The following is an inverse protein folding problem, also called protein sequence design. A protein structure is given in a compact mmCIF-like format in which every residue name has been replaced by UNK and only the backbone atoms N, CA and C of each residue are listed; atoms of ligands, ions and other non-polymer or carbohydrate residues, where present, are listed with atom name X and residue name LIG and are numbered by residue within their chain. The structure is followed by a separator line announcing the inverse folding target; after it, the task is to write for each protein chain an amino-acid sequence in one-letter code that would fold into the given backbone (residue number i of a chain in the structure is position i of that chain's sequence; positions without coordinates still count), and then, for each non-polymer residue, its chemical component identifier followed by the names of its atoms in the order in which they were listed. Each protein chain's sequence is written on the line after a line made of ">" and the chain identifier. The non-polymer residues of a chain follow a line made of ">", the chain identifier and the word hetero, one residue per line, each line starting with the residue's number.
data_IF_443931090505
#
_entry.id   IF_443931090505
#
_cell.length_a   1.000
_cell.length_b   1.000
_cell.length_c   1.000
_cell.angle_alpha   90.00
_cell.angle_beta   90.00
_cell.angle_gamma   90.00
#
_symmetry.space_group_name_H-M   'P 1'
#
loop_
_entity.id
_entity.type
_entity.pdbx_description
1 polymer ?
#
# COMPACT_ATOMS: atom_id res chain seq x y z
N UNK A 1 -18.11 7.22 -3.88
CA UNK A 1 -18.45 7.23 -2.31
C UNK A 1 -18.76 8.72 -1.69
N UNK A 2 -19.46 8.67 -1.04
CA UNK A 2 -20.16 10.35 -0.21
C UNK A 2 -18.94 10.66 0.41
N UNK A 3 -18.59 12.12 0.85
CA UNK A 3 -17.84 12.46 1.95
C UNK A 3 -18.36 11.86 3.31
N UNK A 4 -17.20 12.17 3.85
CA UNK A 4 -17.91 11.48 5.31
C UNK A 4 -17.91 12.76 6.51
N UNK A 5 -17.46 13.49 6.14
CA UNK A 5 -16.67 14.84 6.93
C UNK A 5 -16.50 16.23 6.05
N UNK A 6 -16.71 17.51 6.84
CA UNK A 6 -16.79 18.33 5.97
C UNK A 6 -15.89 19.11 5.32
N UNK A 7 -15.55 19.66 3.83
CA UNK A 7 -14.27 19.85 3.55
C UNK A 7 -14.53 21.24 3.01
N UNK A 8 -13.74 22.21 3.20
CA UNK A 8 -13.41 23.63 2.66
C UNK A 8 -13.36 24.22 4.29
N UNK A 9 -13.89 25.65 4.05
CA UNK A 9 -13.17 26.89 4.57
C UNK A 9 -14.13 26.54 6.14
N UNK A 10 -13.36 26.19 7.20
CA UNK A 10 -13.70 26.39 8.15
C UNK A 10 -13.98 24.19 8.27
N UNK A 11 -13.79 23.52 7.57
CA UNK A 11 -14.81 22.22 7.91
C UNK A 11 -13.32 21.32 8.17
N UNK A 12 -14.18 20.02 8.77
CA UNK A 12 -12.76 19.01 9.24
C UNK A 12 -11.85 18.66 8.06
N UNK A 13 -11.98 18.88 7.22
CA UNK A 13 -11.08 18.65 6.15
C UNK A 13 -9.79 17.14 6.08
N UNK A 14 -10.73 16.14 6.37
CA UNK A 14 -10.13 15.07 6.35
C UNK A 14 -9.77 14.53 5.45
N UNK A 15 -8.30 13.90 4.97
CA UNK A 15 -7.83 13.68 3.99
C UNK A 15 -8.33 13.38 3.03
N UNK A 16 -8.52 12.40 3.21
CA UNK A 16 -9.92 11.50 2.20
C UNK A 16 -10.96 11.93 1.64
N UNK A 17 -11.72 12.93 2.23
CA UNK A 17 -12.74 13.43 1.82
C UNK A 17 -12.64 14.91 1.04
N UNK A 18 -11.18 15.10 1.30
CA UNK A 18 -10.79 16.39 0.62
C UNK A 18 -10.06 15.83 -0.94
N UNK A 19 -9.47 14.64 -0.61
CA UNK A 19 -9.06 14.13 -2.11
C UNK A 19 -9.83 13.88 -2.88
N UNK A 20 -11.15 13.46 -2.70
CA UNK A 20 -12.80 13.14 -3.16
C UNK A 20 -13.28 14.63 -3.91
N UNK A 21 -12.92 15.60 -3.30
CA UNK A 21 -13.70 16.64 -3.79
C UNK A 21 -12.56 17.61 -4.46
N UNK A 22 -11.59 17.58 -4.34
CA UNK A 22 -10.28 18.04 -4.94
C UNK A 22 -10.36 17.06 -6.46
N UNK A 23 -11.13 16.26 -6.87
CA UNK A 23 -11.11 15.08 -7.81
C UNK A 23 -12.41 15.82 -8.70
N UNK A 24 -13.26 16.09 -8.09
CA UNK A 24 -14.76 16.31 -8.26
C UNK A 24 -14.65 17.83 -9.15
N UNK A 25 -13.68 18.71 -8.18
CA UNK A 25 -13.53 19.87 -8.77
C UNK A 25 -12.92 20.22 -10.13
N UNK A 26 -11.69 19.50 -9.75
CA UNK A 26 -10.81 19.02 -11.09
C UNK A 26 -11.61 18.65 -12.26
N UNK A 27 -12.57 18.02 -12.37
CA UNK A 27 -13.55 17.53 -13.56
C UNK A 27 -14.28 18.75 -14.52
N UNK A 28 -14.83 19.71 -13.62
CA UNK A 28 -15.19 21.07 -13.75
C UNK A 28 -13.95 21.88 -13.93
N UNK A 29 -13.07 22.04 -13.34
CA UNK A 29 -11.98 23.00 -14.28
C UNK A 29 -11.64 22.91 -14.79
N UNK A 30 -11.87 21.73 -15.52
CA UNK A 30 -11.04 21.03 -16.67
C UNK A 30 -12.44 21.29 -17.43
N UNK A 31 -13.72 20.94 -17.77
CA UNK A 31 -14.69 20.93 -18.24
C UNK A 31 -14.67 22.61 -19.13
N UNK A 32 -14.33 23.38 -18.08
CA UNK A 32 -14.34 25.06 -18.02
C UNK A 32 -12.99 25.57 -18.55
N UNK A 33 -12.11 24.79 -19.25
CA UNK A 33 -10.88 25.33 -19.09
C UNK A 33 -10.02 25.92 -18.17
N UNK A 34 -9.88 25.47 -17.00
CA UNK A 34 -9.15 26.61 -16.05
C UNK A 34 -8.05 25.34 -15.44
N UNK A 35 -7.22 25.60 -14.95
CA UNK A 35 -6.22 25.02 -14.31
C UNK A 35 -6.35 24.12 -13.06
N UNK A 36 -6.31 22.58 -13.04
CA UNK A 36 -6.47 21.80 -12.22
C UNK A 36 -5.94 22.60 -10.77
N UNK A 37 -6.63 22.00 -9.61
CA UNK A 37 -5.96 21.87 -8.42
C UNK A 37 -5.03 20.06 -8.18
N UNK A 38 -4.30 20.78 -7.53
CA UNK A 38 -3.46 19.24 -7.02
C UNK A 38 -4.33 18.70 -5.96
N UNK A 39 -3.92 17.04 -6.34
CA UNK A 39 -5.25 16.12 -5.59
C UNK A 39 -3.95 15.28 -4.63
N UNK A 40 -3.72 16.71 -3.76
CA UNK A 40 -2.52 16.71 -2.58
C UNK A 40 -3.35 15.86 -0.82
N UNK A 41 -5.04 16.48 -1.17
CA UNK A 41 -5.54 16.22 0.11
C UNK A 41 -5.31 17.18 0.69
N UNK A 42 -4.69 17.89 0.46
CA UNK A 42 -4.50 19.60 1.50
C UNK A 42 -5.55 20.64 0.80
N UNK A 43 -6.70 20.61 1.82
CA UNK A 43 -7.73 22.02 1.58
C UNK A 43 -6.82 23.30 2.04
N UNK A 44 -6.16 23.59 1.03
CA UNK A 44 -5.45 25.28 1.16
C UNK A 44 -6.36 26.24 0.22
N UNK A 45 -5.99 27.35 -0.03
CA UNK A 45 -6.67 28.08 -0.37
C UNK A 45 -7.39 28.24 -1.80
N UNK A 46 -6.55 27.20 -2.87
CA UNK A 46 -6.97 27.16 -4.10
C UNK A 46 -7.78 26.17 -3.94
N UNK A 47 -7.72 25.03 -3.16
CA UNK A 47 -9.07 24.54 -2.78
C UNK A 47 -10.30 25.37 -2.45
N UNK A 48 -10.49 25.50 -1.52
CA UNK A 48 -11.64 26.52 -1.00
C UNK A 48 -11.67 27.84 -2.15
N UNK A 49 -10.85 28.28 -3.01
CA UNK A 49 -11.43 29.28 -3.96
C UNK A 49 -12.17 28.36 -4.88
N UNK A 50 -11.73 27.61 -5.13
CA UNK A 50 -12.57 26.58 -6.56
C UNK A 50 -14.10 26.04 -5.86
N UNK A 51 -14.24 25.72 -4.43
CA UNK A 51 -15.27 25.26 -3.54
C UNK A 51 -16.26 26.54 -4.06
N UNK A 52 -15.89 27.49 -3.75
CA UNK A 52 -16.60 28.96 -3.52
C UNK A 52 -16.93 29.23 -4.92
N UNK A 53 -16.14 28.95 -5.89
CA UNK A 53 -15.89 29.28 -7.31
C UNK A 53 -17.00 28.57 -7.71
N UNK A 54 -17.03 27.09 -8.02
CA UNK A 54 -18.35 26.04 -7.96
C UNK A 54 -19.69 26.50 -7.46
N UNK A 55 -19.63 26.88 -6.16
CA UNK A 55 -20.94 27.37 -5.63
C UNK A 55 -21.89 28.17 -6.35
N UNK A 56 -20.93 29.29 -6.71
CA UNK A 56 -20.90 30.44 -7.46
C UNK A 56 -21.57 30.21 -8.66
N UNK A 57 -20.44 29.78 -9.48
CA UNK A 57 -21.17 29.10 -10.63
C UNK A 57 -22.01 28.37 -11.41
N UNK A 58 -21.81 27.38 -10.80
CA UNK A 58 -23.14 25.93 -11.05
C UNK A 58 -24.08 26.19 -9.87
N UNK A 59 -24.14 26.70 -8.50
CA UNK A 59 -25.08 26.20 -7.91
C UNK A 59 -25.85 27.84 -7.48
N UNK A 60 -25.81 29.09 -8.44
CA UNK A 60 -26.02 29.64 -8.08
C UNK A 60 -26.85 30.73 -6.75
N UNK A 61 -24.92 30.22 -5.84
CA UNK A 61 -24.87 30.57 -5.00
C UNK A 61 -24.95 32.21 -4.57
N UNK A 62 -25.91 32.62 -3.92
CA UNK A 62 -25.90 34.06 -3.74
C UNK A 62 -24.36 34.68 -2.79
N UNK A 63 -24.49 33.86 -2.01
CA UNK A 63 -23.28 33.50 -0.86
C UNK A 63 -22.30 32.55 -0.83
N UNK A 64 -21.69 31.93 -2.09
CA UNK A 64 -20.68 30.89 -1.85
C UNK A 64 -20.22 30.89 -0.38
N UNK A 65 -20.42 29.82 0.61
CA UNK A 65 -19.56 29.89 1.91
C UNK A 65 -18.39 29.44 1.82
N UNK A 66 -18.01 28.65 0.66
CA UNK A 66 -16.54 27.75 0.59
C UNK A 66 -16.61 26.50 1.58
N UNK A 67 -17.67 26.30 1.59
CA UNK A 67 -18.12 24.44 2.67
C UNK A 67 -18.84 23.43 2.38
N UNK A 68 -18.45 22.31 1.84
CA UNK A 68 -19.15 21.64 1.51
C UNK A 68 -19.33 20.41 2.85
N UNK A 69 -20.48 20.02 3.22
CA UNK A 69 -20.66 19.23 4.01
C UNK A 69 -21.44 18.14 3.61
N UNK A 70 -21.25 16.46 4.18
CA UNK A 70 -22.19 15.26 4.06
C UNK A 70 -23.38 15.96 3.57
N UNK A 71 -23.77 15.32 2.43
CA UNK A 71 -25.11 15.28 1.78
C UNK A 71 -25.54 16.09 1.35
N UNK A 72 -25.14 17.56 1.54
CA UNK A 72 -25.08 18.95 1.24
C UNK A 72 -25.73 19.45 -0.56
N UNK A 73 -26.02 20.62 -0.79
CA UNK A 73 -26.41 21.08 -2.22
C UNK A 73 -25.09 20.95 -2.91
N UNK A 74 -23.80 21.34 -2.11
CA UNK A 74 -22.72 21.40 -3.51
C UNK A 74 -22.38 20.20 -3.32
N UNK A 75 -22.49 19.13 -2.27
CA UNK A 75 -21.99 17.87 -2.74
C UNK A 75 -22.56 17.04 -3.61
N UNK A 76 -24.30 17.24 -3.29
CA UNK A 76 -25.33 16.30 -4.42
C UNK A 76 -24.86 16.96 -6.09
N UNK A 77 -24.60 18.25 -6.32
CA UNK A 77 -24.63 19.05 -7.73
C UNK A 77 -22.84 18.07 -7.81
N UNK A 78 -21.98 18.15 -7.46
CA UNK A 78 -20.63 17.79 -7.45
C UNK A 78 -20.79 16.14 -7.83
N UNK A 79 -21.69 15.33 -6.80
CA UNK A 79 -21.86 13.94 -7.22
C UNK A 79 -22.47 13.59 -8.45
N UNK A 80 -23.61 14.65 -8.73
CA UNK A 80 -24.50 14.21 -9.88
C UNK A 80 -23.91 14.42 -11.52
N UNK A 81 -22.98 14.93 -11.54
CA UNK A 81 -21.83 15.16 -12.31
C UNK A 81 -21.17 13.33 -12.54
N UNK A 82 -21.22 12.56 -11.10
CA UNK A 82 -20.21 11.49 -11.48
C UNK A 82 -20.99 10.11 -12.92
N UNK A 83 -22.21 10.48 -12.89
CA UNK A 83 -22.89 9.56 -13.86
C UNK A 83 -22.18 9.61 -15.68
N UNK A 84 -21.17 10.15 -15.80
CA UNK A 84 -20.38 10.14 -16.89
C UNK A 84 -19.04 9.69 -16.57
N UNK A 85 -18.41 9.31 -14.90
CA UNK A 85 -17.29 9.38 -14.95
C UNK A 85 -16.48 7.64 -15.05
N UNK A 86 -15.40 7.77 -15.56
CA UNK A 86 -14.47 6.50 -15.96
C UNK A 86 -14.59 6.14 -14.84
N UNK A 87 -13.84 5.11 -14.34
CA UNK A 87 -13.43 4.70 -13.13
C UNK A 87 -12.05 5.30 -12.96
N UNK A 88 -11.74 5.26 -11.00
CA UNK A 88 -10.61 5.74 -10.69
C UNK A 88 -9.05 5.51 -11.33
N UNK A 89 -8.44 6.12 -11.42
CA UNK A 89 -7.49 5.25 -12.08
C UNK A 89 -6.00 6.11 -11.40
N UNK A 90 -5.06 5.47 -11.34
CA UNK A 90 -3.43 5.67 -11.01
C UNK A 90 -3.57 5.76 -9.65
N UNK A 91 -2.89 6.90 -8.79
CA UNK A 91 -2.48 7.62 -7.50
C UNK A 91 -3.78 7.50 -7.36
N UNK A 92 -4.70 8.29 -7.36
CA UNK A 92 -6.40 8.44 -6.86
C UNK A 92 -6.67 7.71 -6.68
N UNK A 93 -6.96 6.31 -7.41
CA UNK A 93 -7.82 5.12 -6.82
C UNK A 93 -7.36 4.40 -5.71
N UNK A 94 -5.25 4.47 -5.82
CA UNK A 94 -4.92 3.80 -5.24
C UNK A 94 -5.18 4.40 -3.51
N UNK A 95 -5.01 6.03 -3.63
CA UNK A 95 -4.86 6.74 -2.51
C UNK A 95 -6.64 6.81 -1.54
N UNK A 96 -7.51 6.36 -2.97
CA UNK A 96 -8.96 6.26 -2.30
C UNK A 96 -9.34 4.56 -1.49
N UNK A 97 -8.31 3.61 -1.98
CA UNK A 97 -8.79 2.59 -1.52
C UNK A 97 -7.18 1.46 -0.95
N UNK A 98 -6.46 2.05 -0.72
CA UNK A 98 -5.47 1.44 -0.14
C UNK A 98 -5.52 0.76 1.18
N UNK A 99 -6.79 1.07 1.76
CA UNK A 99 -7.25 0.42 3.29
C UNK A 99 -7.48 -0.45 2.87
N UNK A 100 -7.74 -1.49 2.28
CA UNK A 100 -8.09 -2.55 1.44
C UNK A 100 -7.40 -3.26 1.08
N UNK A 101 -6.06 -3.15 1.51
CA UNK A 101 -4.84 -3.64 0.52
C UNK A 101 -3.89 -3.61 1.35
N UNK A 102 -3.63 -3.86 2.76
CA UNK A 102 -2.79 -3.67 4.01
C UNK A 102 -1.94 -4.68 3.54
N UNK A 103 -0.32 -4.46 3.48
CA UNK A 103 0.56 -5.35 4.24
C UNK A 103 0.76 -5.55 5.69
N UNK A 104 1.64 -6.77 5.98
CA UNK A 104 1.45 -7.11 7.13
C UNK A 104 2.72 -7.34 8.11
N UNK A 105 3.14 -7.19 9.52
CA UNK A 105 3.83 -7.48 10.11
C UNK A 105 4.17 -8.41 11.12
N UNK A 106 2.43 -8.74 11.37
CA UNK A 106 1.77 -10.09 12.55
C UNK A 106 1.78 -11.02 11.79
N UNK A 107 2.70 -12.34 13.03
CA UNK A 107 2.58 -13.49 12.75
C UNK A 107 1.88 -13.80 12.68
N UNK A 108 0.51 -14.15 12.78
CA UNK A 108 -0.80 -14.01 13.24
C UNK A 108 -1.02 -14.58 11.35
N UNK A 109 -0.99 -13.85 10.42
CA UNK A 109 -0.81 -13.21 9.07
C UNK A 109 -0.51 -14.65 8.17
N UNK A 110 0.57 -15.10 8.99
CA UNK A 110 1.43 -16.00 8.03
C UNK A 110 0.58 -17.70 8.13
N UNK A 111 0.94 -17.94 6.82
CA UNK A 111 0.16 -19.41 6.33
C UNK A 111 0.36 -20.52 7.98
N UNK A 112 -0.48 -21.62 7.76
CA UNK A 112 -0.26 -22.70 8.96
C UNK A 112 0.80 -24.27 7.51
N UNK A 113 1.98 -24.60 7.88
CA UNK A 113 2.51 -24.91 9.33
C UNK A 113 3.47 -23.83 9.76
N UNK A 114 3.74 -23.08 8.64
CA UNK A 114 4.75 -21.86 8.56
C UNK A 114 4.37 -20.99 9.86
N UNK A 115 3.42 -20.52 10.03
CA UNK A 115 2.95 -19.90 11.48
C UNK A 115 3.15 -19.71 12.68
N UNK A 116 3.04 -21.44 12.94
CA UNK A 116 3.37 -21.93 14.03
C UNK A 116 4.20 -22.34 14.44
N UNK A 117 5.60 -23.01 13.44
CA UNK A 117 7.15 -22.75 13.00
C UNK A 117 7.78 -21.52 13.67
N UNK A 118 7.31 -20.19 13.04
CA UNK A 118 7.65 -18.87 13.12
C UNK A 118 7.82 -18.75 14.82
N UNK A 119 6.44 -19.13 15.27
CA UNK A 119 6.15 -18.51 16.60
C UNK A 119 6.98 -19.42 17.59
N UNK A 120 6.88 -20.59 17.41
CA UNK A 120 8.12 -21.91 17.99
C UNK A 120 9.37 -21.21 17.92
N UNK A 121 10.42 -20.89 16.76
CA UNK A 121 11.05 -20.30 16.57
C UNK A 121 11.45 -19.03 17.07
N UNK A 122 10.98 -18.24 17.39
CA UNK A 122 10.76 -17.19 18.03
C UNK A 122 10.75 -16.88 19.42
N UNK A 123 9.81 -17.42 19.74
CA UNK A 123 10.36 -18.17 21.28
C UNK A 123 11.15 -18.59 21.51
N UNK A 124 11.85 -19.60 21.20
CA UNK A 124 13.18 -20.17 21.27
C UNK A 124 14.42 -19.16 21.31
N UNK A 125 14.25 -18.15 20.42
CA UNK A 125 15.41 -16.52 20.39
C UNK A 125 15.07 -15.67 21.64
N UNK A 126 13.77 -15.46 22.43
CA UNK A 126 13.19 -15.21 23.54
C UNK A 126 13.80 -15.82 24.34
N UNK A 127 13.33 -16.68 24.58
CA UNK A 127 13.85 -17.54 26.12
C UNK A 127 14.91 -17.32 26.35
N UNK A 128 16.08 -17.44 24.64
CA UNK A 128 17.95 -16.81 24.71
C UNK A 128 17.84 -15.82 25.15
N UNK A 129 17.31 -14.84 25.25
CA UNK A 129 17.52 -13.62 25.26
C UNK A 129 17.76 -12.73 24.17
N UNK A 130 17.60 -13.12 23.06
CA UNK A 130 18.00 -12.82 21.43
C UNK A 130 16.85 -11.37 21.13
N UNK A 131 17.01 -10.46 20.82
CA UNK A 131 15.80 -9.41 20.39
C UNK A 131 15.50 -9.82 19.02
N UNK A 132 14.16 -9.33 18.51
CA UNK A 132 13.86 -9.85 17.43
C UNK A 132 13.01 -8.58 16.89
N UNK A 133 13.45 -7.73 15.98
CA UNK A 133 12.23 -6.97 15.38
C UNK A 133 11.58 -7.61 13.76
N UNK A 134 10.36 -7.54 14.15
CA UNK A 134 9.81 -8.23 12.41
C UNK A 134 9.37 -6.58 11.42
N UNK A 135 9.63 -6.75 10.48
CA UNK A 135 9.33 -5.46 9.77
C UNK A 135 8.59 -5.94 8.26
N UNK A 136 8.26 -7.29 8.10
CA UNK A 136 7.13 -7.98 7.25
C UNK A 136 7.08 -9.19 7.20
N UNK A 137 5.79 -9.55 6.89
CA UNK A 137 5.26 -10.92 6.92
C UNK A 137 4.55 -11.00 6.10
N UNK A 138 2.99 -11.33 5.72
CA UNK A 138 2.10 -11.41 4.41
C UNK A 138 2.04 -9.91 3.46
N UNK A 139 2.52 -9.81 2.73
CA UNK A 139 2.23 -8.82 1.11
C UNK A 139 0.76 -9.31 0.64
N UNK A 140 -0.20 -7.83 0.53
CA UNK A 140 -1.03 -8.59 0.01
C UNK A 140 -1.29 -8.69 -1.50
N UNK A 141 -1.98 -9.93 -1.98
CA UNK A 141 -1.77 -10.37 -3.58
C UNK A 141 -2.08 -9.45 -4.17
N UNK A 142 -3.66 -8.83 -4.33
CA UNK A 142 -3.87 -7.60 -4.81
C UNK A 142 -3.02 -5.98 -5.19
N UNK A 143 -2.43 -6.03 -3.91
CA UNK A 143 -1.50 -4.88 -3.88
C UNK A 143 -0.20 -5.27 -4.84
N UNK A 144 -0.11 -6.34 -4.45
CA UNK A 144 1.52 -7.30 -5.69
C UNK A 144 0.65 -7.16 -7.25
N UNK A 145 -0.57 -7.72 -7.19
CA UNK A 145 -0.60 -7.43 -8.51
C UNK A 145 -0.60 -5.88 -9.30
N UNK A 146 -1.55 -5.13 -8.35
CA UNK A 146 -1.42 -3.67 -8.56
C UNK A 146 -0.03 -2.68 -8.91
N UNK A 147 1.13 -3.18 -8.21
CA UNK A 147 2.35 -2.80 -8.00
C UNK A 147 2.86 -4.05 -9.76
N UNK A 148 3.19 -5.09 -9.99
CA UNK A 148 3.03 -5.35 -11.48
C UNK A 148 2.79 -4.71 -12.51
N UNK A 149 1.57 -4.51 -12.77
CA UNK A 149 1.00 -4.42 -13.85
C UNK A 149 1.11 -2.58 -13.85
N UNK A 150 1.10 -1.94 -12.93
CA UNK A 150 1.26 -0.28 -13.19
C UNK A 150 2.80 -0.74 -13.69
N UNK A 151 4.18 -1.39 -13.31
CA UNK A 151 5.38 -1.59 -13.74
C UNK A 151 5.14 -1.60 -15.51
N UNK A 152 4.60 -3.17 -15.25
CA UNK A 152 4.89 -3.34 -16.90
C UNK A 152 3.73 -2.08 -18.02
N UNK A 153 2.95 -1.67 -17.46
CA UNK A 153 2.38 -0.82 -18.26
C UNK A 153 2.85 0.04 -18.53
N UNK A 154 3.88 0.76 -17.25
CA UNK A 154 4.53 2.05 -17.69
C UNK A 154 5.81 1.96 -18.66
N UNK A 155 6.21 0.35 -18.50
CA UNK A 155 7.22 0.43 -19.01
C UNK A 155 6.89 -0.32 -20.81
N UNK A 156 5.52 -0.03 -21.03
CA UNK A 156 4.92 -0.45 -22.42
C UNK A 156 4.85 -1.99 -22.57
N UNK A 157 5.20 -2.96 -22.01
CA UNK A 157 5.72 -4.35 -21.78
C UNK A 157 3.70 -4.92 -21.54
N UNK A 158 3.15 -4.09 -21.57
CA UNK A 158 1.56 -4.76 -21.26
C UNK A 158 0.95 -3.57 -21.39
N UNK A 159 -0.19 -3.08 -22.85
CA UNK A 159 -0.99 -2.20 -23.14
C UNK A 159 -2.39 -2.20 -22.27
N UNK A 160 -2.63 -0.88 -21.97
CA UNK A 160 -3.30 -0.46 -20.64
C UNK A 160 -4.60 -1.24 -20.66
N UNK A 161 -5.21 -1.53 -22.35
CA UNK A 161 -6.57 -2.74 -21.99
C UNK A 161 -6.25 -4.01 -22.64
N UNK A 162 -4.80 -4.24 -22.14
CA UNK A 162 -4.70 -5.75 -22.03
C UNK A 162 -3.93 -6.06 -20.66
N UNK A 163 -4.16 -5.38 -19.58
CA UNK A 163 -4.27 -5.43 -18.50
C UNK A 163 -5.18 -6.50 -18.32
N UNK A 164 -4.81 -7.82 -17.48
CA UNK A 164 -6.09 -9.01 -17.59
C UNK A 164 -7.08 -7.93 -16.42
N UNK A 165 -7.90 -8.75 -16.67
CA UNK A 165 -9.58 -8.11 -15.15
C UNK A 165 -8.50 -9.06 -14.15
N UNK A 166 -8.35 -8.12 -12.77
CA UNK A 166 -8.19 -8.52 -11.40
C UNK A 166 -9.37 -8.67 -10.51
N UNK A 167 -10.22 -9.24 -10.10
CA UNK A 167 -11.10 -9.72 -9.32
C UNK A 167 -10.36 -8.90 -7.99
N UNK A 168 -11.65 -7.65 -7.66
CA UNK A 168 -11.23 -6.62 -6.47
C UNK A 168 -10.16 -5.86 -6.80
N UNK A 169 -9.78 -5.97 -7.69
CA UNK A 169 -8.97 -3.87 -8.16
C UNK A 169 -9.50 -3.69 -9.60
N UNK A 170 -11.17 -2.87 -9.13
CA UNK A 170 -11.67 -1.88 -9.92
C UNK A 170 -10.90 -0.65 -10.67
N UNK A 171 -9.32 -1.02 -10.81
CA UNK A 171 -9.02 0.11 -11.40
C UNK A 171 -9.21 0.36 -12.84
N UNK A 172 -9.06 1.82 -13.23
CA UNK A 172 -9.04 2.00 -14.62
C UNK A 172 -7.78 2.25 -15.27
N UNK A 173 -7.11 0.91 -16.14
CA UNK A 173 -5.97 1.30 -16.80
C UNK A 173 -6.07 1.93 -17.66
N UNK A 174 -6.88 1.98 -18.97
CA UNK A 174 -6.52 2.57 -20.69
C UNK A 174 -7.25 3.85 -19.92
N UNK A 175 -6.91 5.05 -20.03
CA UNK A 175 -7.67 6.38 -20.25
C UNK A 175 -7.84 7.07 -21.68
N UNK A 176 -7.84 6.03 -22.88
CA UNK A 176 -8.22 6.55 -24.27
C UNK A 176 -7.24 6.79 -24.27
N UNK A 177 -6.01 7.21 -24.10
CA UNK A 177 -4.50 7.83 -24.50
C UNK A 177 -3.21 6.84 -24.00
N UNK A 178 -2.69 6.24 -25.01
CA UNK A 178 -1.40 5.85 -24.18
C UNK A 178 -0.69 6.37 -23.29
N UNK A 179 -0.17 7.45 -23.69
CA UNK A 179 0.73 8.45 -23.15
C UNK A 179 0.23 8.80 -21.88
N UNK A 180 -1.19 9.16 -21.44
CA UNK A 180 -1.23 9.06 -20.31
C UNK A 180 -1.78 8.10 -19.37
N UNK A 181 -2.10 6.78 -20.42
CA UNK A 181 -1.93 5.79 -19.83
C UNK A 181 -1.04 5.09 -18.87
N UNK A 182 0.35 4.94 -19.43
CA UNK A 182 1.73 5.25 -19.16
C UNK A 182 1.99 6.20 -17.89
N UNK A 183 2.21 6.91 -17.92
CA UNK A 183 1.68 8.43 -17.31
C UNK A 183 1.32 8.16 -15.97
N UNK A 184 -0.08 7.76 -16.06
CA UNK A 184 -0.74 7.19 -14.75
C UNK A 184 -0.11 6.16 -14.50
N UNK A 185 -0.15 4.90 -14.56
CA UNK A 185 1.11 3.53 -14.57
C UNK A 185 2.76 4.18 -13.82
N UNK A 186 3.18 4.93 -14.30
CA UNK A 186 4.54 5.51 -13.84
C UNK A 186 4.29 6.23 -12.44
N UNK A 187 3.10 6.91 -12.14
CA UNK A 187 2.90 8.02 -11.19
C UNK A 187 2.95 7.13 -10.27
N UNK A 188 2.26 5.16 -10.04
CA UNK A 188 2.07 4.45 -9.35
C UNK A 188 3.17 3.86 -8.82
N UNK A 189 4.25 3.45 -9.94
CA UNK A 189 5.75 3.03 -9.72
C UNK A 189 6.43 4.18 -8.78
N UNK A 190 5.92 5.28 -8.80
CA UNK A 190 6.98 6.34 -8.32
C UNK A 190 6.62 6.22 -7.04
N UNK A 191 4.59 6.53 -6.49
CA UNK A 191 4.45 6.08 -5.13
C UNK A 191 4.83 4.56 -4.49
N UNK A 192 4.97 3.72 -5.48
CA UNK A 192 5.16 2.26 -4.49
C UNK A 192 7.03 2.06 -3.89
N UNK A 193 7.48 3.38 -4.81
CA UNK A 193 9.00 3.17 -5.26
C UNK A 193 9.40 1.87 -5.88
N UNK A 194 8.98 1.73 -7.02
CA UNK A 194 9.76 0.42 -7.81
C UNK A 194 10.50 0.80 -9.48
N UNK A 195 11.32 0.42 -8.24
CA UNK A 195 12.56 0.15 -9.60
C UNK A 195 12.73 -1.05 -10.21
N UNK A 196 12.63 -2.14 -10.43
CA UNK A 196 12.32 -3.74 -11.02
C UNK A 196 10.93 -3.83 -11.08
N UNK A 197 10.56 -5.20 -11.97
CA UNK A 197 9.06 -5.70 -12.42
C UNK A 197 9.66 -6.28 -10.97
N UNK A 198 8.06 -6.22 -10.26
CA UNK A 198 7.46 -6.68 -8.76
C UNK A 198 7.07 -8.19 -8.99
N UNK A 199 8.04 -9.09 -8.38
CA UNK A 199 7.18 -10.20 -8.69
C UNK A 199 6.11 -10.86 -8.10
N UNK A 200 5.35 -11.77 -8.35
CA UNK A 200 4.52 -12.46 -8.25
C UNK A 200 4.30 -13.46 -7.58
N UNK A 201 5.07 -14.46 -7.75
CA UNK A 201 5.59 -15.16 -7.06
C UNK A 201 6.39 -15.10 -5.68
N UNK A 202 6.37 -14.33 -4.92
CA UNK A 202 7.40 -14.23 -3.80
C UNK A 202 6.84 -14.79 -2.56
N UNK A 203 7.14 -15.47 -1.94
CA UNK A 203 6.97 -15.93 -0.63
C UNK A 203 5.91 -14.97 0.38
N UNK A 204 6.11 -14.00 0.68
CA UNK A 204 5.57 -12.71 1.01
C UNK A 204 3.94 -12.62 0.79
N UNK A 205 3.76 -13.12 -0.17
CA UNK A 205 2.59 -12.92 -1.07
C UNK A 205 1.55 -14.15 -0.67
N UNK A 206 2.55 -15.30 -0.53
CA UNK A 206 2.24 -16.58 -0.12
C UNK A 206 1.75 -16.49 1.77
N UNK A 207 2.38 -15.56 1.96
CA UNK A 207 2.33 -15.67 3.70
C UNK A 207 3.08 -16.95 4.25
N UNK A 208 4.42 -17.19 3.65
CA UNK A 208 5.31 -17.57 3.94
C UNK A 208 6.69 -17.89 3.94
N UNK A 209 6.63 -16.36 4.45
CA UNK A 209 8.12 -15.62 4.65
C UNK A 209 7.80 -14.34 5.74
N UNK A 210 8.93 -13.91 6.34
CA UNK A 210 8.89 -12.96 7.51
C UNK A 210 10.48 -12.42 7.18
N UNK A 211 10.11 -11.10 7.38
CA UNK A 211 11.68 -10.15 7.42
C UNK A 211 11.36 -9.88 8.75
N UNK A 212 12.87 -10.21 9.34
CA UNK A 212 13.07 -10.07 11.04
C UNK A 212 14.33 -9.72 10.90
N UNK A 213 15.11 -8.97 11.79
CA UNK A 213 16.43 -8.35 12.41
C UNK A 213 16.32 -9.41 13.44
N UNK A 214 17.59 -10.00 14.00
CA UNK A 214 17.70 -10.45 15.30
C UNK A 214 18.69 -10.08 15.79
N UNK A 215 19.34 -9.98 16.86
CA UNK A 215 20.70 -9.46 17.96
C UNK A 215 20.49 -10.34 19.31
N UNK A 216 21.50 -10.21 19.74
CA UNK A 216 22.04 -10.99 21.01
C UNK A 216 23.35 -10.38 21.52
N UNK A 217 23.52 -10.41 22.81
CA UNK A 217 24.33 -9.77 23.71
C UNK A 217 25.26 -11.23 23.90
N UNK A 218 26.49 -11.33 23.76
CA UNK A 218 27.07 -12.30 24.32
C UNK A 218 27.24 -13.50 23.81
N UNK A 219 27.36 -14.87 24.27
CA UNK A 219 27.15 -16.32 23.45
C UNK A 219 25.42 -16.50 24.31
N UNK A 220 24.46 -16.73 23.44
CA UNK A 220 23.50 -17.43 23.68
C UNK A 220 23.20 -18.80 23.84
N UNK A 221 22.35 -19.02 24.19
CA UNK A 221 22.10 -21.69 24.08
C UNK A 221 20.38 -21.00 23.81
N UNK A 222 20.03 -21.40 22.23
CA UNK A 222 18.98 -21.28 21.96
C UNK A 222 18.44 -22.93 21.65
N UNK A 223 17.03 -22.87 21.89
CA UNK A 223 16.76 -24.52 21.88
C UNK A 223 16.42 -25.33 20.12
N UNK A 224 17.17 -25.83 19.62
CA UNK A 224 16.40 -26.50 18.64
C UNK A 224 15.12 -26.70 18.41
N UNK A 225 14.49 -27.12 17.64
CA UNK A 225 12.86 -27.15 17.71
C UNK A 225 12.67 -29.23 18.54
N UNK A 226 13.76 -30.06 18.74
CA UNK A 226 13.95 -31.07 19.77
C UNK A 226 14.16 -30.71 21.31
N UNK A 227 14.24 -29.27 21.65
CA UNK A 227 14.63 -28.79 23.01
C UNK A 227 16.27 -28.87 23.14
N UNK A 228 17.22 -29.16 22.38
CA UNK A 228 18.59 -29.49 22.86
C UNK A 228 18.97 -27.76 22.75
N UNK A 229 19.43 -27.45 23.71
CA UNK A 229 20.35 -26.23 23.82
C UNK A 229 21.51 -26.20 22.46
N UNK A 230 21.78 -25.21 22.16
CA UNK A 230 22.74 -24.61 20.86
C UNK A 230 23.34 -23.43 21.22
N UNK A 231 24.54 -23.42 21.24
CA UNK A 231 24.89 -22.27 21.71
C UNK A 231 25.77 -21.21 20.06
N UNK A 232 25.10 -20.08 20.15
CA UNK A 232 25.16 -19.56 19.41
C UNK A 232 26.17 -18.21 20.15
N UNK A 233 27.28 -17.81 19.24
CA UNK A 233 28.29 -17.11 19.38
C UNK A 233 28.69 -16.11 18.70
N UNK A 234 29.07 -15.24 18.12
CA UNK A 234 29.81 -14.41 16.56
C UNK A 234 29.40 -14.89 15.45
N UNK A 235 29.21 -14.09 14.62
CA UNK A 235 28.79 -13.11 14.59
C UNK A 235 27.22 -13.06 15.28
N UNK A 236 27.06 -11.53 15.92
CA UNK A 236 25.74 -11.73 16.77
C UNK A 236 25.05 -11.13 16.18
N UNK A 237 24.22 -11.61 14.81
CA UNK A 237 23.60 -11.29 13.93
C UNK A 237 22.67 -12.18 13.33
N UNK A 238 21.59 -11.86 13.31
CA UNK A 238 20.43 -13.40 12.46
C UNK A 238 20.95 -13.35 10.66
N UNK A 239 21.28 -12.20 9.95
CA UNK A 239 21.85 -12.34 9.27
C UNK A 239 22.74 -13.18 8.53
N UNK A 240 23.75 -13.10 9.62
CA UNK A 240 25.34 -14.01 8.84
C UNK A 240 25.41 -14.86 9.94
N UNK A 241 25.02 -14.95 11.01
CA UNK A 241 25.14 -16.11 11.63
C UNK A 241 24.59 -17.79 11.35
N UNK A 242 25.85 -18.70 11.04
CA UNK A 242 25.13 -19.80 10.26
C UNK A 242 25.05 -20.50 11.61
N UNK A 243 25.24 -20.55 12.78
CA UNK A 243 24.65 -21.48 13.76
C UNK A 243 23.18 -21.44 14.16
N UNK A 244 22.88 -19.96 13.75
CA UNK A 244 21.51 -19.65 14.12
C UNK A 244 20.63 -19.68 12.85
N UNK A 245 21.09 -19.96 11.68
CA UNK A 245 20.86 -20.23 10.62
C UNK A 245 20.09 -22.20 10.72
N UNK A 246 20.96 -22.57 11.22
CA UNK A 246 21.34 -24.00 11.86
C UNK A 246 19.56 -23.92 12.45
N UNK A 247 19.95 -23.55 13.68
CA UNK A 247 18.61 -23.92 14.48
C UNK A 247 17.30 -23.09 13.83
N UNK A 248 17.07 -22.24 13.57
CA UNK A 248 16.01 -21.72 12.19
C UNK A 248 15.21 -23.09 11.61
N UNK A 249 16.27 -23.57 10.91
CA UNK A 249 16.32 -24.31 9.74
C UNK A 249 15.50 -25.80 10.26
N UNK A 250 15.77 -26.12 11.99
CA UNK A 250 14.99 -27.12 12.86
C UNK A 250 13.46 -27.02 13.01
N UNK A 251 13.18 -25.99 13.04
CA UNK A 251 12.03 -25.06 12.94
C UNK A 251 11.14 -25.45 11.69
N UNK A 252 11.92 -25.40 10.87
CA UNK A 252 11.30 -25.07 9.27
C UNK A 252 11.03 -23.70 9.02
N UNK A 253 11.94 -22.59 10.01
CA UNK A 253 12.48 -21.36 9.12
C UNK A 253 13.75 -21.16 9.17
N UNK A 254 13.66 -20.84 7.56
CA UNK A 254 15.01 -21.06 6.92
C UNK A 254 15.06 -19.94 6.03
N UNK A 255 16.96 -19.30 6.56
CA UNK A 255 17.11 -18.37 6.06
C UNK A 255 17.42 -18.22 4.61
N UNK A 256 16.87 -17.21 3.50
CA UNK A 256 17.96 -16.95 2.11
C UNK A 256 19.22 -15.96 2.85
N UNK A 257 19.96 -16.13 2.70
CA UNK A 257 21.54 -15.50 2.50
C UNK A 257 22.14 -14.06 1.99
N UNK A 258 20.92 -14.38 1.01
CA UNK A 258 21.78 -13.10 -0.40
C UNK A 258 20.74 -12.02 0.17
N UNK A 259 19.36 -12.53 0.92
CA UNK A 259 18.50 -11.26 1.26
C UNK A 259 18.53 -11.21 2.86
N UNK A 260 19.59 -10.27 3.34
CA UNK A 260 19.26 -10.08 5.21
C UNK A 260 18.63 -10.25 5.91
N UNK A 261 17.28 -9.53 5.42
CA UNK A 261 16.30 -9.96 6.74
C UNK A 261 15.49 -10.80 6.49
N UNK A 262 15.37 -11.83 5.17
CA UNK A 262 14.16 -12.75 4.79
C UNK A 262 14.82 -14.01 5.49
N UNK A 263 13.85 -14.43 5.88
CA UNK A 263 13.72 -15.85 6.25
C UNK A 263 11.98 -16.31 5.72
N UNK A 264 12.20 -17.61 4.94
CA UNK A 264 10.92 -18.60 4.32
C UNK A 264 11.38 -20.11 4.97
N UNK A 265 10.02 -20.61 4.64
CA UNK A 265 9.96 -22.37 4.61
C UNK A 265 10.88 -22.89 4.14
N UNK A 266 11.01 -22.36 2.85
CA UNK A 266 11.87 -23.03 2.13
C UNK A 266 13.28 -22.33 1.32
N UNK A 267 13.49 -20.95 2.09
CA UNK A 267 14.93 -20.28 1.85
C UNK A 267 15.06 -19.24 0.45
N UNK A 268 13.66 -19.14 0.05
CA UNK A 268 13.25 -18.52 -0.87
C UNK A 268 12.76 -17.27 -1.14
#
# INVERSE_FOLDING_TARGET
>A
MPIGASVGKNGVNDLADVLVVQHLLNDWLGATGQKPLPTSGECGTRTIAAITAYQAQVLDAARPDGLIGPGGRTWLALAAGQGTRPPLAGAEWWNANQARYPNSAAVADLVQPFRDNVAAFLKALKDAGASVTISATRRNALRAQLMHYSWRVAKGLVAPNKVPVLPGLDIRWDHGDLARSKAGAQAMCDLFQIAFEPSLTSRHIEGRAIDMTIGWNGTIKVRDKQGKPREIAAPRSGDTNRDLHRVGATYGVIKLVSDPPHWSDDGR
#
